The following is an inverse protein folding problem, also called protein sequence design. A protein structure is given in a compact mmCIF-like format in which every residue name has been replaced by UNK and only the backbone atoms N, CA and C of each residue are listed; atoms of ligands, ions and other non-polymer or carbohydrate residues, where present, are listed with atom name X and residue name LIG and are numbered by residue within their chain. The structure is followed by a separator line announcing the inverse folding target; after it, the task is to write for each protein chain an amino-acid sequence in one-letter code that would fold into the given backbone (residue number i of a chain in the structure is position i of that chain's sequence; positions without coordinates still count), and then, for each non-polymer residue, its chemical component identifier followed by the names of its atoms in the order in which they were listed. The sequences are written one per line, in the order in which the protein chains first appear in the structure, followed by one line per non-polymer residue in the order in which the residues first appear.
data_IF_648219987747
#
_entry.id   IF_648219987747
#
_cell.length_a   1.000
_cell.length_b   1.000
_cell.length_c   1.000
_cell.angle_alpha   90.00
_cell.angle_beta   90.00
_cell.angle_gamma   90.00
#
_symmetry.space_group_name_H-M   'P 1'
#
loop_
_entity.id
_entity.type
_entity.pdbx_description
1 polymer ?
#
# COMPACT_ATOMS: atom_id res chain seq x y z
N UNK A 1 14.22 -13.11 -0.72
CA UNK A 1 13.24 -12.85 0.31
C UNK A 1 12.65 -14.10 1.30
N UNK A 2 12.91 -12.78 2.72
CA UNK A 2 12.30 -12.98 3.66
C UNK A 2 10.72 -13.63 3.77
N UNK A 3 10.89 -14.55 4.48
CA UNK A 3 8.99 -15.34 4.51
C UNK A 3 8.52 -14.78 5.96
N UNK A 4 7.54 -13.63 5.50
CA UNK A 4 6.53 -12.93 6.27
C UNK A 4 5.94 -14.08 7.66
N UNK A 5 6.48 -14.11 9.07
CA UNK A 5 5.84 -14.60 9.48
C UNK A 5 4.34 -14.82 9.75
N UNK A 6 3.32 -15.67 10.36
CA UNK A 6 2.05 -15.52 11.02
C UNK A 6 1.23 -14.23 11.95
N UNK A 7 2.58 -13.67 12.41
CA UNK A 7 2.10 -12.52 13.33
C UNK A 7 1.99 -11.31 12.08
N UNK A 8 2.93 -11.14 10.97
CA UNK A 8 3.37 -10.35 10.23
C UNK A 8 1.70 -10.18 9.25
N UNK A 9 1.38 -11.65 8.67
CA UNK A 9 0.59 -11.94 8.25
C UNK A 9 -0.58 -11.26 8.69
N UNK A 10 -1.09 -11.36 10.05
CA UNK A 10 -2.32 -10.98 10.78
C UNK A 10 -2.59 -9.87 10.96
N UNK A 11 -1.55 -9.09 10.70
CA UNK A 11 -1.35 -7.46 10.77
C UNK A 11 -1.81 -6.98 9.59
N UNK A 12 -1.39 -7.21 8.38
CA UNK A 12 -1.64 -7.31 7.15
C UNK A 12 -2.70 -6.96 7.20
N UNK A 13 -3.44 -8.45 7.53
CA UNK A 13 -4.96 -8.17 7.20
C UNK A 13 -5.64 -7.69 8.23
N UNK A 14 -5.41 -7.70 9.37
CA UNK A 14 -5.69 -5.96 10.12
C UNK A 14 -6.38 -4.96 9.63
N UNK A 15 -5.21 -4.56 9.07
CA UNK A 15 -4.78 -3.43 8.11
C UNK A 15 -5.63 -3.26 7.41
N UNK A 16 -6.05 -4.19 5.84
CA UNK A 16 -6.55 -4.89 4.75
C UNK A 16 -7.72 -4.34 5.63
N UNK A 17 -8.73 -4.93 6.78
CA UNK A 17 -9.35 -4.62 6.74
C UNK A 17 -10.35 -3.30 7.71
N UNK A 18 -9.64 -2.77 8.05
CA UNK A 18 -9.46 -1.36 8.23
C UNK A 18 -9.89 -1.00 7.05
N UNK A 19 -8.74 -0.74 6.16
CA UNK A 19 -8.95 0.26 5.17
C UNK A 19 -10.36 -0.14 4.15
N UNK A 20 -10.26 -1.17 4.23
CA UNK A 20 -12.18 -1.82 3.17
C UNK A 20 -13.06 -1.16 4.27
N UNK A 21 -13.20 -1.84 5.36
CA UNK A 21 -14.58 -1.11 6.22
C UNK A 21 -14.98 -0.60 6.78
N UNK A 22 -13.91 0.31 7.39
CA UNK A 22 -13.44 1.34 8.70
C UNK A 22 -13.12 2.47 7.76
N UNK A 23 -12.54 2.26 6.77
CA UNK A 23 -11.82 3.75 6.64
C UNK A 23 -12.81 4.49 5.49
N UNK A 24 -14.13 4.35 6.27
CA UNK A 24 -15.06 5.18 5.21
C UNK A 24 -15.45 6.59 6.02
N UNK A 25 -14.93 7.99 6.07
CA UNK A 25 -15.28 8.90 5.80
C UNK A 25 -17.04 9.19 5.46
N UNK A 26 -17.95 9.87 6.53
CA UNK A 26 -18.98 10.34 6.06
C UNK A 26 -19.17 11.01 4.53
N UNK A 27 -20.37 10.67 4.09
CA UNK A 27 -20.92 10.73 2.76
C UNK A 27 -20.75 12.52 2.74
N UNK A 28 -20.22 13.28 3.35
CA UNK A 28 -21.28 14.33 3.57
C UNK A 28 -20.11 15.59 3.41
N UNK A 29 -19.28 14.65 2.95
CA UNK A 29 -17.79 16.00 2.68
C UNK A 29 -16.73 15.58 1.68
N UNK A 30 -15.60 15.97 1.25
CA UNK A 30 -14.17 15.42 0.44
C UNK A 30 -13.73 14.32 1.37
N UNK A 31 -13.30 13.76 0.61
CA UNK A 31 -12.45 12.72 1.67
C UNK A 31 -11.23 13.54 2.02
N UNK A 32 -10.78 13.01 3.36
CA UNK A 32 -9.29 14.16 3.52
C UNK A 32 -8.51 13.60 2.42
N UNK A 33 -7.48 14.92 1.84
CA UNK A 33 -6.43 14.29 0.69
C UNK A 33 -5.81 14.01 1.13
N UNK A 34 -5.18 13.61 2.71
CA UNK A 34 -4.04 13.05 2.96
C UNK A 34 -4.47 11.16 2.62
N UNK A 35 -5.59 10.95 3.10
CA UNK A 35 -6.11 9.55 2.79
C UNK A 35 -6.30 8.87 1.31
N UNK A 36 -6.86 10.18 0.69
CA UNK A 36 -6.68 10.22 -0.98
C UNK A 36 -5.45 9.82 -1.38
N UNK A 37 -4.68 10.28 -1.26
CA UNK A 37 -3.13 10.13 -1.60
C UNK A 37 -2.80 8.82 -1.20
N UNK A 38 -3.04 8.28 -0.11
CA UNK A 38 -2.38 6.69 0.55
C UNK A 38 -3.02 5.67 -0.13
N UNK A 39 -4.15 6.17 -0.72
CA UNK A 39 -4.80 5.30 -1.18
C UNK A 39 -4.82 5.04 -3.22
N UNK A 40 -3.82 6.23 -3.12
CA UNK A 40 -3.51 6.51 -5.06
C UNK A 40 -2.44 5.85 -4.75
N UNK A 41 -1.36 6.11 -3.70
CA UNK A 41 -0.23 4.87 -3.35
C UNK A 41 -0.44 3.99 -3.33
N UNK A 42 -1.62 3.25 -3.00
CA UNK A 42 -1.77 1.36 -2.43
C UNK A 42 -2.24 1.08 -4.02
N UNK A 43 -2.98 1.83 -4.73
CA UNK A 43 -3.61 1.47 -6.39
C UNK A 43 -2.31 1.40 -6.85
N UNK A 44 -1.55 2.48 -7.38
CA UNK A 44 -0.19 2.14 -7.97
C UNK A 44 0.74 1.20 -7.52
N UNK A 45 0.62 1.10 -6.15
CA UNK A 45 1.13 -0.48 -5.79
C UNK A 45 0.58 -1.98 -6.51
N UNK A 46 -0.71 -1.89 -5.95
CA UNK A 46 -1.34 -2.88 -6.82
C UNK A 46 -0.58 -3.15 -8.65
N UNK A 47 -0.54 -2.02 -9.24
CA UNK A 47 -0.63 -2.07 -10.43
C UNK A 47 0.72 -3.07 -10.88
N UNK A 48 1.75 -2.48 -10.00
CA UNK A 48 2.99 -2.66 -10.31
C UNK A 48 3.06 -4.57 -9.80
N UNK A 49 2.23 -4.74 -8.59
CA UNK A 49 1.77 -6.51 -8.19
C UNK A 49 1.85 -6.79 -9.66
N UNK A 50 0.74 -6.69 -10.14
CA UNK A 50 0.08 -7.21 -11.41
C UNK A 50 1.12 -7.67 -12.39
N UNK A 51 1.95 -6.03 -12.85
CA UNK A 51 2.75 -6.34 -13.87
C UNK A 51 3.87 -7.04 -13.58
N UNK A 52 4.44 -7.33 -12.26
CA UNK A 52 5.20 -8.49 -11.81
C UNK A 52 4.33 -9.94 -12.30
N UNK A 53 3.67 -9.99 -11.98
CA UNK A 53 3.01 -11.53 -12.42
C UNK A 53 2.80 -11.58 -13.52
N UNK A 54 2.77 -10.74 -14.58
CA UNK A 54 2.52 -10.81 -15.80
C UNK A 54 3.89 -11.00 -16.81
N UNK A 55 4.58 -9.94 -15.93
CA UNK A 55 6.13 -10.53 -16.03
C UNK A 55 7.20 -11.62 -15.72
N UNK A 56 6.31 -12.27 -14.54
CA UNK A 56 7.06 -13.63 -14.49
C UNK A 56 6.37 -14.84 -15.56
N UNK A 57 5.11 -14.48 -15.99
CA UNK A 57 4.28 -15.63 -16.56
C UNK A 57 5.13 -15.65 -17.70
N UNK A 58 5.81 -14.32 -18.17
CA UNK A 58 6.07 -14.28 -19.64
C UNK A 58 7.79 -14.42 -19.86
N UNK A 59 8.27 -14.59 -18.43
CA UNK A 59 9.99 -14.98 -17.94
C UNK A 59 10.41 -13.68 -18.93
N UNK A 60 10.20 -12.55 -18.44
CA UNK A 60 10.73 -11.06 -18.55
C UNK A 60 11.34 -10.19 -17.50
N UNK A 61 12.18 -11.08 -17.32
CA UNK A 61 13.30 -10.23 -16.17
C UNK A 61 13.91 -8.70 -16.17
N UNK A 62 13.49 -7.73 -17.33
CA UNK A 62 13.99 -6.83 -17.45
C UNK A 62 12.65 -6.07 -16.94
N UNK A 63 11.72 -6.55 -17.29
CA UNK A 63 10.24 -6.07 -16.69
C UNK A 63 10.08 -6.13 -15.14
N UNK A 64 10.13 -7.96 -14.77
CA UNK A 64 10.49 -8.00 -13.35
C UNK A 64 10.84 -7.25 -12.44
N UNK A 65 12.53 -6.62 -12.81
CA UNK A 65 12.98 -6.09 -11.89
C UNK A 65 12.55 -4.51 -11.59
N UNK A 66 12.23 -3.74 -12.80
CA UNK A 66 11.76 -3.05 -12.55
C UNK A 66 10.47 -2.71 -11.80
N UNK A 67 9.48 -3.50 -12.40
CA UNK A 67 8.36 -3.34 -11.41
C UNK A 67 8.07 -3.63 -10.17
N UNK A 68 9.34 -4.68 -9.88
CA UNK A 68 9.80 -4.86 -8.26
C UNK A 68 10.41 -3.56 -7.52
N UNK A 69 10.95 -2.66 -8.36
CA UNK A 69 12.09 -1.42 -8.06
C UNK A 69 11.15 -0.19 -7.64
N UNK A 70 9.91 -0.50 -8.49
CA UNK A 70 8.59 0.66 -8.28
C UNK A 70 7.42 0.28 -7.45
N UNK A 71 7.35 -0.76 -6.96
CA UNK A 71 6.69 -1.12 -6.05
C UNK A 71 7.13 -0.79 -4.54
N UNK A 72 8.66 -1.54 -4.52
CA UNK A 72 9.43 -1.23 -3.60
C UNK A 72 9.63 0.41 -3.14
N UNK A 73 9.53 1.55 -3.94
CA UNK A 73 9.72 2.83 -3.78
C UNK A 73 8.11 3.06 -3.50
N UNK A 74 7.08 2.97 -3.72
CA UNK A 74 5.70 3.36 -3.50
C UNK A 74 5.61 2.58 -2.04
N UNK A 75 5.75 1.15 -2.00
CA UNK A 75 5.71 0.93 -0.53
C UNK A 75 6.49 1.49 0.78
N UNK A 76 7.93 2.12 0.29
CA UNK A 76 8.74 2.46 1.33
C UNK A 76 7.88 4.47 1.31
N UNK A 77 7.32 4.64 0.73
CA UNK A 77 6.10 6.02 0.54
C UNK A 77 5.38 5.88 1.14
N UNK A 78 4.38 4.85 1.20
CA UNK A 78 3.10 4.55 1.95
C UNK A 78 3.78 4.52 3.54
N UNK A 79 5.10 3.51 3.43
CA UNK A 79 5.00 2.77 4.97
C UNK A 79 5.67 4.44 5.79
N UNK A 80 6.39 5.34 5.31
CA UNK A 80 7.46 6.05 5.80
C UNK A 80 6.05 7.48 6.33
N UNK A 81 5.11 6.96 5.75
CA UNK A 81 4.35 8.50 5.72
C UNK A 81 3.64 8.03 6.99
N UNK A 82 3.13 6.42 7.26
CA UNK A 82 3.08 6.09 8.64
C UNK A 82 3.54 6.73 9.84
N UNK A 83 5.00 6.29 9.79
CA UNK A 83 6.23 6.99 11.22
C UNK A 83 6.17 8.19 11.10
N UNK A 84 5.52 9.00 10.00
CA UNK A 84 5.94 10.61 10.48
C UNK A 84 4.19 11.48 11.10
N UNK A 85 4.01 10.53 11.61
CA UNK A 85 2.52 10.93 12.21
C UNK A 85 2.66 12.35 12.95
N UNK A 86 2.10 13.46 13.08
CA UNK A 86 1.69 14.28 14.06
C UNK A 86 1.29 13.82 14.82
N UNK A 87 1.20 13.62 16.09
CA UNK A 87 0.26 13.25 16.99
C UNK A 87 -0.77 14.40 16.80
N UNK A 88 -1.85 13.80 16.78
CA UNK A 88 -3.03 14.69 16.27
C UNK A 88 -3.35 15.19 18.03
N UNK A 89 -3.44 16.44 18.55
CA UNK A 89 -3.49 17.43 19.49
C UNK A 89 -5.01 16.67 19.66
N UNK A 90 -4.98 16.13 21.00
CA UNK A 90 -6.57 16.22 21.70
C UNK A 90 -7.12 17.17 20.83
N UNK A 91 -8.73 17.48 20.67
CA UNK A 91 -9.41 18.58 20.81
C UNK A 91 -10.21 17.87 21.15
#
# INVERSE_FOLDING_TARGET
MEKMNDKQIVQEWKRLNFELLENKPSSDGPYPVEVVKRRELLLFAQVHLSNIMDAKKNNDRKAEYFETEMYRIIMSTYYDWDTNKPTSSKI
#
